data_IF_057758902437
#
_entry.id   IF_057758902437
#
_cell.length_a   1.000
_cell.length_b   1.000
_cell.length_c   1.000
_cell.angle_alpha   90.00
_cell.angle_beta   90.00
_cell.angle_gamma   90.00
#
_symmetry.space_group_name_H-M   'P 1'
#
loop_
_entity.id
_entity.type
_entity.pdbx_description
1 polymer ?
#
# COMPACT_ATOMS: atom_id res chain seq x y z
N UNK A 1 -23.76 -18.31 -6.15
CA UNK A 1 -22.98 -19.42 -6.38
C UNK A 1 -21.75 -18.86 -5.86
N UNK A 2 -21.12 -19.39 -5.03
CA UNK A 2 -19.66 -18.91 -4.38
C UNK A 2 -18.61 -19.30 -5.78
N UNK A 3 -18.18 -18.54 -6.20
CA UNK A 3 -16.84 -18.79 -7.08
C UNK A 3 -15.81 -19.40 -6.54
N UNK A 4 -15.81 -20.47 -6.85
CA UNK A 4 -14.45 -21.51 -6.79
C UNK A 4 -13.59 -20.90 -7.13
N UNK A 5 -12.15 -20.91 -7.33
CA UNK A 5 -10.75 -20.64 -7.74
C UNK A 5 -10.18 -22.12 -7.97
N UNK A 6 -9.25 -22.34 -8.93
CA UNK A 6 -8.77 -23.16 -9.09
C UNK A 6 -6.81 -23.05 -8.40
N UNK A 7 -6.41 -23.99 -7.89
CA UNK A 7 -5.26 -23.47 -7.41
C UNK A 7 -4.29 -24.50 -7.83
N UNK A 8 -3.25 -24.68 -8.71
CA UNK A 8 -2.27 -24.98 -9.65
C UNK A 8 -0.99 -24.92 -8.50
N UNK A 9 -0.51 -26.26 -7.68
CA UNK A 9 0.86 -26.14 -7.03
C UNK A 9 1.70 -27.01 -8.03
N UNK A 10 3.08 -26.15 -7.96
CA UNK A 10 3.79 -26.87 -8.86
C UNK A 10 5.01 -26.57 -7.81
N UNK A 11 5.74 -27.84 -8.31
CA UNK A 11 7.12 -28.11 -7.68
C UNK A 11 8.27 -28.64 -8.89
N UNK A 12 9.47 -28.06 -8.40
CA UNK A 12 10.09 -28.41 -9.26
C UNK A 12 11.28 -28.26 -8.65
N UNK A 13 12.56 -29.75 -9.05
CA UNK A 13 13.92 -30.14 -8.43
C UNK A 13 14.88 -28.73 -8.89
N UNK A 14 14.53 -28.62 -9.78
CA UNK A 14 15.94 -27.90 -10.85
C UNK A 14 15.00 -26.75 -12.04
N UNK A 15 15.23 -25.53 -11.51
CA UNK A 15 14.66 -24.34 -13.02
C UNK A 15 13.79 -23.72 -12.73
N UNK A 16 13.27 -23.32 -11.14
CA UNK A 16 12.19 -23.13 -10.22
C UNK A 16 11.91 -21.69 -10.76
N UNK A 17 13.07 -20.78 -10.59
CA UNK A 17 12.68 -19.72 -11.29
C UNK A 17 12.25 -19.45 -12.69
N UNK A 18 12.97 -19.72 -13.58
CA UNK A 18 12.45 -20.09 -14.81
C UNK A 18 10.76 -20.55 -15.45
N UNK A 19 10.58 -21.25 -14.40
CA UNK A 19 8.89 -22.00 -14.37
C UNK A 19 8.02 -20.98 -13.75
N UNK A 20 8.87 -20.26 -12.77
CA UNK A 20 7.70 -19.22 -12.66
C UNK A 20 7.72 -18.50 -13.39
N UNK A 21 8.43 -17.51 -14.05
CA UNK A 21 8.39 -16.67 -14.76
C UNK A 21 7.56 -17.10 -16.23
N UNK A 22 7.64 -18.22 -16.78
CA UNK A 22 6.99 -18.87 -17.53
C UNK A 22 5.49 -19.39 -17.28
N UNK A 23 5.09 -19.19 -15.62
CA UNK A 23 3.82 -19.04 -15.23
C UNK A 23 3.35 -17.77 -15.10
N UNK A 24 3.59 -17.10 -14.75
CA UNK A 24 3.69 -15.51 -14.63
C UNK A 24 3.24 -14.81 -16.07
N UNK A 25 4.08 -15.20 -17.30
CA UNK A 25 3.92 -14.96 -18.54
C UNK A 25 2.23 -15.63 -19.03
N UNK A 26 2.27 -17.04 -18.78
CA UNK A 26 1.26 -17.92 -19.23
C UNK A 26 -0.41 -17.36 -18.53
N UNK A 27 -0.50 -16.65 -17.14
CA UNK A 27 -1.33 -16.87 -16.73
C UNK A 27 -1.28 -15.04 -15.97
N UNK A 28 -0.70 -14.40 -16.06
CA UNK A 28 -0.36 -13.14 -15.88
C UNK A 28 -1.62 -13.15 -14.35
N UNK A 29 -0.89 -13.98 -13.30
CA UNK A 29 -1.56 -13.63 -12.27
C UNK A 29 -0.57 -13.92 -10.91
N UNK A 30 -0.59 -13.62 -9.92
CA UNK A 30 0.23 -13.44 -8.60
C UNK A 30 0.71 -14.77 -8.33
N UNK A 31 1.91 -15.24 -8.42
CA UNK A 31 2.21 -16.04 -7.95
C UNK A 31 2.57 -16.26 -6.83
N UNK A 32 2.36 -17.50 -5.55
CA UNK A 32 2.92 -17.42 -4.14
C UNK A 32 4.30 -18.67 -3.83
N UNK A 33 4.76 -18.18 -3.29
CA UNK A 33 6.16 -18.78 -3.40
C UNK A 33 5.98 -19.89 -2.33
N UNK A 34 6.47 -21.37 -2.37
CA UNK A 34 6.32 -22.24 -0.97
C UNK A 34 7.40 -23.48 -1.47
N UNK A 35 8.02 -24.09 -0.51
CA UNK A 35 9.15 -24.84 -0.33
C UNK A 35 9.26 -25.72 -1.56
N UNK A 36 10.35 -25.34 -2.43
CA UNK A 36 10.94 -25.87 -3.92
C UNK A 36 9.21 -25.92 -4.63
N UNK A 37 8.33 -24.76 -4.87
CA UNK A 37 7.60 -24.45 -5.45
C UNK A 37 7.01 -23.70 -5.42
N UNK A 38 5.88 -23.36 -6.18
CA UNK A 38 4.95 -22.27 -6.12
C UNK A 38 3.57 -22.50 -6.53
N UNK A 39 2.54 -21.77 -6.18
CA UNK A 39 0.70 -22.04 -6.20
C UNK A 39 0.72 -20.90 -6.89
N UNK A 40 -0.06 -21.48 -8.11
CA UNK A 40 -0.84 -20.48 -9.04
C UNK A 40 -2.44 -20.48 -8.60
N UNK A 41 -3.21 -19.50 -8.62
CA UNK A 41 -4.59 -19.10 -7.94
C UNK A 41 -5.06 -18.56 -8.93
N UNK A 42 -5.86 -19.01 -9.68
CA UNK A 42 -6.75 -18.57 -11.06
C UNK A 42 -8.43 -19.09 -11.28
N UNK A 43 -9.38 -18.76 -12.30
CA UNK A 43 -10.51 -18.64 -12.16
C UNK A 43 -10.40 -19.68 -13.71
N UNK A 44 -9.11 -19.54 -14.57
CA UNK A 44 -9.17 -20.04 -15.46
C UNK A 44 -8.78 -21.45 -15.38
N UNK A 45 -8.89 -22.57 -16.73
CA UNK A 45 -8.47 -24.02 -16.13
C UNK A 45 -7.00 -24.19 -16.00
N UNK A 46 -6.98 -24.74 -14.69
CA UNK A 46 -5.78 -25.30 -14.38
C UNK A 46 -4.82 -25.93 -15.35
N UNK A 47 -5.72 -26.93 -16.16
CA UNK A 47 -5.18 -27.91 -16.99
C UNK A 47 -4.81 -27.02 -18.35
N UNK A 48 -4.93 -26.66 -18.76
CA UNK A 48 -4.10 -25.43 -19.75
C UNK A 48 -2.63 -24.90 -19.44
N UNK A 49 -2.95 -24.26 -18.24
CA UNK A 49 -1.65 -24.07 -17.32
C UNK A 49 -0.25 -25.03 -16.99
N UNK A 50 -0.70 -25.99 -16.84
CA UNK A 50 0.00 -27.32 -16.71
C UNK A 50 0.33 -27.93 -18.26
N UNK A 51 -0.60 -27.94 -18.71
CA UNK A 51 -0.32 -28.38 -20.44
C UNK A 51 1.62 -27.63 -20.67
N UNK A 52 1.00 -26.70 -20.75
CA UNK A 52 1.87 -25.28 -21.12
C UNK A 52 3.09 -25.31 -20.46
N UNK A 53 3.28 -25.31 -19.15
CA UNK A 53 4.22 -25.75 -18.22
C UNK A 53 5.02 -26.83 -18.69
N UNK A 54 4.43 -28.47 -18.75
CA UNK A 54 5.25 -29.61 -19.04
C UNK A 54 6.09 -29.40 -20.31
N UNK A 55 5.26 -28.80 -21.97
CA UNK A 55 5.46 -28.20 -22.60
C UNK A 55 6.82 -27.51 -22.59
N UNK A 56 6.86 -26.12 -21.84
CA UNK A 56 7.98 -25.39 -21.42
C UNK A 56 9.38 -26.23 -21.19
N UNK A 57 8.87 -27.55 -19.90
CA UNK A 57 10.25 -27.98 -19.31
C UNK A 57 10.58 -29.08 -20.00
N UNK A 58 9.84 -29.39 -21.43
CA UNK A 58 10.23 -30.67 -21.72
C UNK A 58 11.59 -29.84 -22.96
N UNK A 59 11.27 -28.29 -23.71
CA UNK A 59 11.82 -27.59 -23.98
C UNK A 59 13.19 -27.35 -23.42
N UNK A 60 13.01 -27.01 -21.86
CA UNK A 60 14.07 -26.77 -21.20
C UNK A 60 14.87 -27.77 -20.89
N UNK A 61 14.11 -29.34 -20.72
CA UNK A 61 15.85 -30.21 -21.19
C UNK A 61 16.54 -30.23 -21.86
N UNK A 62 15.84 -30.41 -22.89
CA UNK A 62 16.22 -30.33 -24.52
C UNK A 62 17.82 -29.29 -24.66
N UNK A 63 17.12 -28.33 -23.95
CA UNK A 63 18.25 -26.91 -24.40
C UNK A 63 19.54 -27.34 -23.12
N UNK A 64 19.22 -27.49 -21.76
CA UNK A 64 19.94 -27.37 -20.88
C UNK A 64 20.61 -29.22 -20.60
N UNK A 65 20.09 -29.83 -21.32
CA UNK A 65 20.59 -31.54 -21.38
C UNK A 65 20.32 -32.16 -19.98
N UNK A 66 19.47 -31.87 -19.03
CA UNK A 66 19.43 -32.25 -17.90
C UNK A 66 17.79 -32.49 -17.76
N UNK A 67 17.47 -33.64 -16.84
CA UNK A 67 15.95 -33.85 -16.81
C UNK A 67 15.43 -32.86 -15.91
N UNK A 68 13.74 -32.30 -15.69
CA UNK A 68 13.62 -31.97 -14.78
C UNK A 68 12.37 -32.69 -14.00
N UNK A 69 12.68 -32.72 -12.96
CA UNK A 69 11.27 -33.44 -12.04
C UNK A 69 10.42 -32.37 -11.55
N UNK A 70 9.16 -32.75 -12.01
CA UNK A 70 7.92 -31.67 -12.36
C UNK A 70 6.99 -32.26 -11.77
N UNK A 71 6.29 -31.85 -10.42
CA UNK A 71 5.47 -32.11 -9.74
C UNK A 71 4.04 -31.53 -10.04
N UNK A 72 2.91 -31.64 -10.15
CA UNK A 72 1.33 -30.70 -10.32
C UNK A 72 0.51 -31.15 -9.11
N UNK A 73 -0.06 -30.74 -8.14
CA UNK A 73 -0.92 -30.72 -7.15
C UNK A 73 -2.22 -30.03 -7.58
N UNK A 74 -3.19 -30.21 -7.78
CA UNK A 74 -4.54 -29.01 -8.80
C UNK A 74 -5.25 -29.61 -7.12
N UNK A 75 -5.89 -28.44 -6.50
CA UNK A 75 -7.11 -28.23 -5.88
C UNK A 75 -7.96 -27.80 -6.08
N UNK A 76 -9.57 -27.53 -5.73
CA UNK A 76 -10.33 -26.61 -6.30
C UNK A 76 -10.80 -25.76 -4.89
N UNK A 77 -10.29 -24.89 -4.56
CA UNK A 77 -10.99 -24.26 -3.28
C UNK A 77 -12.27 -23.27 -3.28
N UNK A 78 -13.01 -22.97 -2.05
CA UNK A 78 -14.17 -22.20 -2.33
C UNK A 78 -13.62 -20.70 -1.58
N UNK A 79 -13.98 -19.96 -2.84
CA UNK A 79 -13.15 -18.46 -2.45
C UNK A 79 -13.63 -18.20 -0.99
N UNK A 80 -14.92 -19.16 -0.56
CA UNK A 80 -15.25 -18.61 0.99
C UNK A 80 -14.23 -18.71 2.14
N UNK A 81 -13.53 -20.16 1.92
CA UNK A 81 -12.37 -20.18 2.64
C UNK A 81 -10.89 -19.63 3.09
N UNK A 82 -10.67 -18.37 1.79
CA UNK A 82 -9.90 -18.08 1.33
C UNK A 82 -9.72 -16.33 1.58
N UNK A 83 -11.19 -16.23 1.64
CA UNK A 83 -12.00 -14.78 2.43
C UNK A 83 -12.07 -14.83 3.66
N UNK A 84 -12.29 -15.81 4.52
CA UNK A 84 -12.13 -16.27 5.61
C UNK A 84 -10.76 -16.45 6.49
N UNK A 85 -9.64 -16.53 5.54
CA UNK A 85 -8.67 -16.52 6.22
C UNK A 85 -8.09 -15.40 6.02
N UNK A 86 -8.58 -14.94 5.08
CA UNK A 86 -8.01 -12.96 4.84
C UNK A 86 -8.39 -12.37 5.93
N UNK A 87 -10.25 -11.98 6.07
CA UNK A 87 -10.39 -11.67 7.18
C UNK A 87 -9.86 -11.68 8.35
N UNK A 88 -9.43 -13.21 8.52
CA UNK A 88 -8.82 -13.25 9.56
C UNK A 88 -7.52 -12.54 10.41
N UNK A 89 -6.86 -12.35 9.17
CA UNK A 89 -5.05 -11.88 9.20
C UNK A 89 -5.31 -10.73 8.83
N UNK A 90 -6.46 -9.70 8.77
CA UNK A 90 -6.20 -8.26 9.10
C UNK A 90 -7.17 -8.02 10.18
N UNK A 91 -6.72 -7.66 10.94
CA UNK A 91 -7.60 -7.00 12.68
C UNK A 91 -7.81 -5.66 13.01
N UNK A 92 -8.72 -5.48 12.95
CA UNK A 92 -8.23 -3.86 13.37
C UNK A 92 -7.66 -3.29 14.26
N UNK A 93 -7.03 -2.04 13.86
CA UNK A 93 -6.66 -1.63 15.60
C UNK A 93 -6.74 0.17 15.88
N UNK A 94 -6.32 0.16 17.05
CA UNK A 94 -6.99 1.53 17.70
C UNK A 94 -5.38 2.36 17.68
N UNK A 95 -5.66 3.28 17.73
CA UNK A 95 -4.51 4.95 18.72
C UNK A 95 -5.21 6.15 18.92
N UNK A 96 -4.99 6.47 20.07
CA UNK A 96 -5.99 7.88 20.20
C UNK A 96 -7.10 7.51 20.00
N UNK A 97 -7.89 8.41 19.23
CA UNK A 97 -9.18 8.49 18.88
C UNK A 97 -9.52 8.10 17.89
N UNK A 98 -8.51 7.43 17.35
CA UNK A 98 -8.77 6.42 16.12
C UNK A 98 -9.32 4.77 16.07
N UNK A 99 -10.41 4.50 15.76
CA UNK A 99 -10.20 2.96 15.37
C UNK A 99 -10.34 2.74 13.88
N UNK A 100 -9.40 1.59 13.09
CA UNK A 100 -9.45 1.55 11.94
C UNK A 100 -9.72 -0.04 11.60
N UNK A 101 -10.41 -0.06 11.10
CA UNK A 101 -11.17 -1.33 10.20
C UNK A 101 -11.71 -2.09 8.79
N UNK A 102 -11.20 -2.62 8.66
CA UNK A 102 -12.08 -3.19 7.52
C UNK A 102 -13.95 -3.28 7.75
N UNK A 103 -14.36 -3.46 6.56
CA UNK A 103 -15.75 -3.38 6.64
C UNK A 103 -16.73 -4.60 6.79
N UNK A 104 -15.89 -5.49 7.15
CA UNK A 104 -16.16 -6.67 8.40
C UNK A 104 -16.46 -6.59 9.60
N UNK A 105 -15.80 -5.73 10.42
CA UNK A 105 -15.87 -5.28 11.39
C UNK A 105 -16.72 -4.44 11.98
N UNK A 106 -17.81 -4.07 13.05
CA UNK A 106 -18.51 -3.30 13.51
C UNK A 106 -17.80 -1.72 13.83
N UNK A 107 -17.87 -1.18 13.84
CA UNK A 107 -17.73 0.46 14.18
C UNK A 107 -17.66 0.70 15.74
N UNK A 108 -16.45 1.31 15.92
CA UNK A 108 -16.21 1.40 17.85
C UNK A 108 -17.26 2.75 18.21
N UNK A 109 -17.95 2.35 18.94
CA UNK A 109 -18.22 3.68 19.91
C UNK A 109 -17.36 4.49 20.59
N UNK A 110 -17.05 5.98 20.42
CA UNK A 110 -16.73 7.08 21.24
C UNK A 110 -14.99 7.22 20.41
N UNK A 111 -15.33 6.39 18.98
CA UNK A 111 -14.00 6.68 18.10
C UNK A 111 -14.41 7.42 16.91
N UNK A 112 -13.62 7.44 16.65
CA UNK A 112 -13.61 8.11 14.89
C UNK A 112 -12.91 6.92 13.52
N UNK A 113 -13.70 6.14 13.57
CA UNK A 113 -13.70 5.00 12.65
C UNK A 113 -13.55 5.26 11.09
N UNK A 114 -12.59 4.70 10.34
CA UNK A 114 -11.87 4.52 9.38
C UNK A 114 -11.92 3.05 8.99
N UNK A 115 -12.71 3.67 7.63
CA UNK A 115 -12.65 2.30 7.38
C UNK A 115 -11.92 1.94 6.36
N UNK A 116 -11.18 1.06 5.86
CA UNK A 116 -10.05 0.24 4.97
C UNK A 116 -10.18 -1.02 5.01
N UNK A 117 -10.36 -1.19 3.83
CA UNK A 117 -10.68 -3.11 2.93
C UNK A 117 -9.15 -2.95 2.85
N UNK A 118 -8.62 -3.91 2.91
CA UNK A 118 -6.99 -4.20 2.10
C UNK A 118 -7.32 -4.49 0.39
N UNK A 119 -6.56 -3.97 0.22
CA UNK A 119 -6.64 -4.16 -1.53
C UNK A 119 -5.29 -4.17 -2.41
N UNK A 120 -4.81 -3.81 -3.18
CA UNK A 120 -3.99 -4.13 -4.41
C UNK A 120 -2.68 -2.79 -4.00
N UNK A 121 -3.80 -1.99 -3.86
CA UNK A 121 -2.97 -0.33 -2.76
C UNK A 121 -2.47 -0.56 -1.56
N UNK A 122 -1.10 0.33 -1.65
CA UNK A 122 -0.59 0.59 0.14
C UNK A 122 -1.08 1.44 0.72
N UNK A 123 -0.99 0.97 2.19
CA UNK A 123 -1.66 1.76 3.18
C UNK A 123 -2.83 1.49 3.98
N UNK A 124 -2.75 0.17 4.45
CA UNK A 124 -3.87 -0.80 5.49
C UNK A 124 -3.66 -0.28 7.02
N UNK A 125 -2.60 0.60 6.89
CA UNK A 125 -2.66 1.08 8.24
C UNK A 125 -1.64 0.13 9.26
N UNK A 126 -1.12 -1.19 9.19
CA UNK A 126 -0.61 -1.84 10.09
C UNK A 126 0.94 -1.77 9.63
N UNK A 127 1.10 -1.46 8.90
CA UNK A 127 2.97 -1.01 8.35
C UNK A 127 2.94 0.46 8.90
N UNK A 128 4.47 0.43 9.28
CA UNK A 128 4.99 1.03 10.14
C UNK A 128 5.01 2.49 10.24
N UNK A 129 5.45 2.71 8.52
CA UNK A 129 5.56 4.42 8.38
C UNK A 129 4.36 4.44 8.11
N UNK A 130 2.66 4.37 7.84
CA UNK A 130 1.64 4.56 7.86
C UNK A 130 0.87 4.63 9.94
N UNK A 131 1.57 3.76 10.06
CA UNK A 131 0.91 4.23 11.75
C UNK A 131 2.14 5.42 12.52
N UNK A 132 2.96 5.46 11.52
CA UNK A 132 3.75 6.76 12.57
C UNK A 132 3.45 8.09 12.03
N UNK A 133 2.18 7.96 10.80
CA UNK A 133 1.87 8.84 10.04
C UNK A 133 0.35 9.33 11.09
N UNK A 134 -0.52 8.28 10.98
CA UNK A 134 -1.64 8.10 12.36
C UNK A 134 -1.46 8.87 13.60
N UNK A 135 0.17 8.23 14.00
CA UNK A 135 0.53 9.00 15.28
C UNK A 135 0.53 10.67 15.06
N UNK A 136 1.35 10.78 14.34
CA UNK A 136 1.36 12.26 13.90
C UNK A 136 0.60 13.28 13.82
N UNK A 137 -0.74 12.66 12.90
CA UNK A 137 -1.56 13.58 12.45
C UNK A 137 -2.51 13.29 13.97
N UNK A 138 -2.49 12.48 15.02
CA UNK A 138 -3.37 12.23 16.17
C UNK A 138 -2.81 13.63 17.19
N UNK A 139 -1.85 13.94 17.07
CA UNK A 139 -1.06 15.21 17.92
C UNK A 139 -1.28 16.03 17.33
N UNK A 140 -2.09 16.37 16.13
CA UNK A 140 -2.37 17.57 15.99
C UNK A 140 -3.62 17.74 15.99
N UNK A 141 -4.05 19.21 15.89
CA UNK A 141 -5.40 19.85 15.49
C UNK A 141 -5.72 19.99 13.80
N UNK A 142 -6.40 19.27 13.64
CA UNK A 142 -6.69 19.05 11.87
C UNK A 142 -8.14 19.83 11.75
N UNK A 143 -8.67 20.53 12.80
CA UNK A 143 -9.86 20.71 12.36
C UNK A 143 -10.06 22.02 11.25
N UNK A 144 -10.38 22.17 10.12
CA UNK A 144 -10.12 23.54 9.66
C UNK A 144 -8.94 23.60 8.98
N UNK A 145 -8.23 22.67 9.13
CA UNK A 145 -6.53 22.53 8.58
C UNK A 145 -6.49 22.09 6.78
N UNK A 146 -5.75 22.82 5.89
CA UNK A 146 -5.57 22.78 5.17
C UNK A 146 -4.74 21.45 4.46
N UNK A 147 -4.47 20.52 4.51
CA UNK A 147 -3.67 19.10 4.25
C UNK A 147 -3.62 18.81 3.11
N UNK A 148 -2.18 18.43 2.73
CA UNK A 148 -1.67 17.75 1.34
C UNK A 148 -1.27 16.33 1.41
N UNK A 149 -2.14 15.34 0.87
CA UNK A 149 -1.58 14.29 1.18
C UNK A 149 -0.58 13.41 -0.06
N UNK A 150 0.73 13.24 -0.59
CA UNK A 150 1.26 12.96 -1.74
C UNK A 150 1.67 11.28 -1.61
N UNK A 151 1.22 10.49 -2.80
CA UNK A 151 1.23 9.20 -2.52
C UNK A 151 0.50 8.74 -1.69
N UNK A 152 -1.44 9.02 -1.92
CA UNK A 152 -2.37 8.72 -0.66
C UNK A 152 -2.29 6.88 -0.65
N UNK A 153 -2.23 6.33 -2.02
CA UNK A 153 -2.40 4.90 -1.74
C UNK A 153 -3.57 4.26 -1.33
N UNK A 154 -3.95 3.41 -0.19
CA UNK A 154 -5.57 3.71 -0.01
C UNK A 154 -6.22 4.90 0.58
N UNK A 155 -5.93 5.46 0.70
CA UNK A 155 -6.45 7.38 1.46
C UNK A 155 -6.30 7.28 2.60
N UNK A 156 -5.96 6.65 3.28
CA UNK A 156 -6.01 6.01 5.35
C UNK A 156 -6.08 7.48 5.65
N UNK A 157 -4.54 8.41 5.26
CA UNK A 157 -4.21 9.37 6.18
C UNK A 157 -5.17 10.49 5.75
N UNK A 158 -5.52 10.84 4.05
CA UNK A 158 -6.33 11.70 3.55
C UNK A 158 -7.66 11.25 4.08
N UNK A 159 -8.35 10.02 4.44
CA UNK A 159 -9.55 9.93 5.31
C UNK A 159 -10.02 10.45 6.27
N UNK A 160 -8.51 9.91 7.44
CA UNK A 160 -8.48 10.07 8.80
C UNK A 160 -8.59 11.61 8.62
N UNK A 161 -7.93 12.42 7.87
CA UNK A 161 -7.82 14.03 8.65
C UNK A 161 -9.17 14.68 7.72
N UNK A 162 -9.58 14.27 6.90
CA UNK A 162 -11.24 14.56 6.34
C UNK A 162 -12.25 14.36 7.54
N UNK A 163 -12.08 13.24 8.09
CA UNK A 163 -12.89 12.73 9.49
C UNK A 163 -12.93 13.54 10.62
N UNK A 164 -11.50 14.50 10.67
CA UNK A 164 -10.89 15.62 11.88
C UNK A 164 -11.89 16.79 11.30
N UNK A 165 -12.13 17.02 10.32
CA UNK A 165 -12.51 18.14 9.44
C UNK A 165 -11.65 19.21 8.79
N UNK A 166 -10.55 18.56 8.16
CA UNK A 166 -9.35 19.01 7.13
C UNK A 166 -10.23 19.49 6.00
N UNK A 167 -10.25 20.37 5.03
CA UNK A 167 -9.63 20.60 3.60
C UNK A 167 -8.41 19.65 3.17
N UNK A 168 -9.02 19.10 2.39
CA UNK A 168 -7.65 17.30 2.26
C UNK A 168 -7.64 17.73 0.88
N UNK A 169 -6.60 17.39 -0.05
CA UNK A 169 -6.29 17.19 -1.07
C UNK A 169 -4.91 16.15 -1.22
N UNK A 170 -5.55 15.26 -2.36
CA UNK A 170 -4.70 13.91 -2.22
C UNK A 170 -4.08 13.94 -3.38
N UNK A 171 -3.58 13.11 -3.55
CA UNK A 171 -2.65 12.61 -4.99
C UNK A 171 -1.23 11.66 -4.98
N UNK A 172 -1.90 10.80 -5.89
CA UNK A 172 -0.87 9.07 -6.34
C UNK A 172 -0.83 9.17 -8.24
N UNK A 173 0.52 9.10 -8.24
CA UNK A 173 0.96 8.70 -9.79
C UNK A 173 0.44 7.12 -9.99
N UNK A 174 0.11 6.37 -9.14
CA UNK A 174 -0.80 5.41 -9.35
C UNK A 174 -2.25 5.63 -9.54
N UNK A 175 -3.05 5.18 -10.65
CA UNK A 175 -4.19 5.52 -10.74
C UNK A 175 -4.89 4.42 -10.50
N UNK A 176 -4.49 3.15 -9.53
CA UNK A 176 -5.23 2.18 -8.86
C UNK A 176 -5.02 2.50 -7.24
N UNK A 177 -4.19 3.38 -6.86
CA UNK A 177 -4.18 3.81 -5.89
C UNK A 177 -5.10 5.21 -5.38
N UNK A 178 -5.41 5.90 -6.78
CA UNK A 178 -6.28 6.67 -6.73
C UNK A 178 -8.12 6.60 -6.88
N UNK A 179 -8.01 5.20 -7.22
CA UNK A 179 -9.66 4.81 -7.46
C UNK A 179 -9.36 3.90 -5.73
N UNK A 180 -8.60 3.27 -5.36
CA UNK A 180 -8.95 2.16 -4.14
C UNK A 180 -8.93 3.52 -3.17
N UNK A 181 -8.34 4.69 -2.99
CA UNK A 181 -8.38 5.94 -2.21
C UNK A 181 -10.05 6.37 -2.41
N UNK A 182 -10.57 6.39 -3.71
CA UNK A 182 -12.27 7.07 -3.81
C UNK A 182 -12.90 5.87 -3.39
N UNK A 183 -12.59 4.75 -3.91
CA UNK A 183 -13.65 3.56 -2.93
C UNK A 183 -13.48 3.85 -1.57
N UNK A 184 -12.69 3.75 -0.82
CA UNK A 184 -12.61 4.14 0.52
C UNK A 184 -13.01 5.14 1.25
N UNK A 185 -12.94 6.35 0.51
CA UNK A 185 -13.95 7.75 0.73
C UNK A 185 -15.58 7.51 1.00
N UNK A 186 -15.98 6.62 -0.42
CA UNK A 186 -17.20 6.24 -0.01
C UNK A 186 -17.73 5.37 0.95
N UNK A 187 -17.00 4.27 1.33
CA UNK A 187 -17.40 3.24 2.88
C UNK A 187 -16.98 4.39 4.24
N UNK A 188 -16.32 5.25 3.93
CA UNK A 188 -16.29 6.00 5.09
C UNK A 188 -16.99 7.53 5.39
N UNK A 189 -18.23 7.44 3.99
CA UNK A 189 -19.18 8.59 3.84
C UNK A 189 -18.44 9.91 3.79
N UNK A 190 -17.07 10.06 3.47
CA UNK A 190 -16.70 11.56 2.90
C UNK A 190 -15.71 11.79 1.56
N UNK A 191 -15.97 12.96 1.62
CA UNK A 191 -15.45 13.82 0.26
C UNK A 191 -13.97 13.86 0.43
N UNK A 192 -13.21 13.78 -0.34
CA UNK A 192 -12.02 14.38 -0.26
C UNK A 192 -12.13 15.81 -1.33
N UNK A 193 -11.47 17.09 -0.73
CA UNK A 193 -12.11 17.92 -1.43
C UNK A 193 -11.47 18.33 -3.36
N UNK A 194 -9.92 17.86 -3.26
CA UNK A 194 -9.22 17.68 -4.83
C UNK A 194 -8.56 15.95 -4.39
N UNK A 195 -8.78 15.30 -5.23
CA UNK A 195 -8.05 13.75 -5.56
C UNK A 195 -7.61 14.00 -7.18
N UNK A 196 -6.35 13.17 -7.54
CA UNK A 196 -5.70 13.42 -9.10
C UNK A 196 -5.00 12.59 -8.84
N UNK A 197 -5.12 11.76 -10.30
CA UNK A 197 -3.81 11.13 -10.47
C UNK A 197 -2.69 11.67 -10.88
N UNK A 198 -1.35 11.84 -10.42
CA UNK A 198 -0.29 12.50 -10.67
C UNK A 198 0.56 12.88 -9.39
N UNK A 199 1.31 13.92 -9.34
CA UNK A 199 1.99 14.34 -8.60
C UNK A 199 1.87 16.06 -8.35
N UNK A 200 2.71 16.73 -8.31
CA UNK A 200 3.07 18.26 -7.38
C UNK A 200 2.74 19.00 -8.79
N UNK A 201 3.73 18.51 -10.07
CA UNK A 201 3.10 19.20 -11.10
C UNK A 201 1.78 19.95 -11.26
N UNK A 202 0.37 19.61 -11.00
CA UNK A 202 -0.57 19.86 -11.16
C UNK A 202 -1.31 21.50 -10.25
N UNK A 203 -0.28 21.14 -9.41
CA UNK A 203 -0.87 22.09 -8.36
C UNK A 203 0.46 22.88 -7.79
N UNK A 204 1.35 23.53 -8.95
CA UNK A 204 2.41 24.54 -8.94
C UNK A 204 2.11 25.79 -8.23
N UNK A 205 0.85 26.13 -8.47
CA UNK A 205 0.08 28.02 -8.09
C UNK A 205 -0.27 27.60 -6.48
N UNK A 206 -0.29 26.70 -5.52
CA UNK A 206 -0.46 26.38 -4.32
C UNK A 206 0.82 26.44 -3.23
N UNK A 207 1.82 27.21 -3.88
CA UNK A 207 2.95 27.00 -2.90
C UNK A 207 2.76 27.77 -1.58
N UNK A 208 3.16 27.22 -0.60
CA UNK A 208 2.92 27.89 0.89
C UNK A 208 1.78 27.75 0.98
N UNK A 209 0.59 26.50 0.34
CA UNK A 209 -0.71 27.19 1.09
C UNK A 209 -1.52 26.03 1.74
N UNK A 210 -0.38 24.61 2.17
CA UNK A 210 -1.15 23.85 2.97
C UNK A 210 -0.29 24.17 4.32
N UNK A 211 -1.23 23.77 5.32
CA UNK A 211 -0.57 23.89 7.17
C UNK A 211 0.10 22.67 7.65
N UNK A 212 -0.56 21.36 6.16
CA UNK A 212 0.10 19.80 6.83
C UNK A 212 0.52 19.66 5.43
N UNK A 213 1.49 18.83 4.95
CA UNK A 213 2.05 18.38 3.77
C UNK A 213 2.57 16.94 4.67
N UNK A 214 1.82 15.28 3.74
CA UNK A 214 2.37 14.47 4.39
C UNK A 214 2.56 13.63 3.03
N UNK A 215 3.66 13.07 3.47
CA UNK A 215 3.95 11.98 2.20
C UNK A 215 4.40 10.77 2.51
N UNK A 216 3.97 9.78 2.82
CA UNK A 216 4.29 8.06 3.27
C UNK A 216 4.87 7.75 1.85
N UNK A 217 6.17 7.82 1.40
CA UNK A 217 6.42 7.25 0.02
C UNK A 217 7.83 6.80 0.32
N UNK A 218 8.76 6.30 -1.18
CA UNK A 218 10.12 5.70 -0.94
C UNK A 218 10.82 6.98 -0.31
N UNK A 219 12.29 7.02 0.25
CA UNK A 219 12.87 8.42 0.44
C UNK A 219 13.62 8.75 -0.68
N UNK A 220 13.50 8.28 -1.64
CA UNK A 220 14.42 9.07 -2.83
C UNK A 220 13.44 9.83 -3.62
N UNK A 221 12.24 9.32 -3.41
CA UNK A 221 11.12 9.81 -3.94
C UNK A 221 10.61 11.14 -3.23
N UNK A 222 11.01 11.40 -1.75
CA UNK A 222 10.98 12.21 -0.78
C UNK A 222 12.14 13.05 -1.32
N UNK A 223 13.21 12.99 -1.35
CA UNK A 223 14.15 13.62 -1.69
C UNK A 223 14.04 14.04 -3.13
N UNK A 224 13.72 14.07 -3.83
CA UNK A 224 12.91 14.05 -5.67
C UNK A 224 12.11 15.30 -5.32
N UNK A 225 11.71 15.49 -4.47
CA UNK A 225 9.97 16.17 -4.28
C UNK A 225 10.31 17.13 -4.15
N UNK A 226 9.99 18.71 -4.12
CA UNK A 226 9.83 19.75 -3.54
C UNK A 226 9.17 19.87 -2.46
N UNK A 227 8.53 19.29 -1.73
CA UNK A 227 7.59 18.92 -0.29
C UNK A 227 7.37 20.18 0.04
N UNK A 228 8.49 20.75 0.74
CA UNK A 228 8.57 22.33 1.74
C UNK A 228 8.15 23.14 1.02
N UNK A 229 8.11 23.29 -0.32
CA UNK A 229 7.60 24.57 -1.05
C UNK A 229 6.33 24.78 -0.91
N UNK A 230 5.23 23.66 -0.69
CA UNK A 230 3.87 23.67 -0.67
C UNK A 230 3.17 23.70 1.06
N UNK A 231 4.23 23.36 1.84
CA UNK A 231 4.22 23.64 3.45
C UNK A 231 4.19 25.56 3.44
N UNK A 232 3.03 26.14 4.24
CA UNK A 232 2.92 27.93 4.36
C UNK A 232 4.06 27.38 5.54
N UNK A 233 3.88 28.82 5.43
CA UNK A 233 4.69 29.32 6.90
C UNK A 233 4.33 29.47 8.32
N UNK A 234 5.13 28.45 8.94
CA UNK A 234 4.87 27.70 10.71
C UNK A 234 4.15 26.59 10.14
N UNK A 235 3.79 25.88 8.94
CA UNK A 235 2.73 24.58 8.64
C UNK A 235 4.24 23.59 9.18
N UNK A 236 3.58 22.22 9.06
CA UNK A 236 4.15 21.32 9.11
C UNK A 236 4.65 20.01 7.83
N UNK A 237 5.33 19.52 7.44
CA UNK A 237 5.99 18.61 6.73
C UNK A 237 6.03 17.46 7.37
N UNK A 238 5.20 16.39 7.09
CA UNK A 238 5.02 15.09 7.73
C UNK A 238 5.64 13.63 7.14
N UNK A 239 7.37 13.47 6.61
CA UNK A 239 7.40 12.72 5.99
C UNK A 239 7.68 10.55 6.61
N UNK A 240 7.00 9.87 5.89
CA UNK A 240 7.16 8.77 6.22
C UNK A 240 7.92 8.09 5.36
N UNK A 241 7.96 6.30 5.54
CA UNK A 241 8.42 5.62 4.35
C UNK A 241 9.83 5.54 4.36
N UNK A 242 10.49 6.11 5.51
CA UNK A 242 11.76 6.02 5.49
C UNK A 242 13.10 4.64 6.13
N UNK A 243 13.42 3.81 5.84
CA UNK A 243 14.21 2.86 6.51
C UNK A 243 15.37 3.49 7.36
N UNK A 244 15.27 3.53 8.18
CA UNK A 244 16.89 3.81 9.23
C UNK A 244 17.78 4.80 8.51
N UNK A 245 18.43 3.78 7.38
CA UNK A 245 19.58 4.52 6.88
C UNK A 245 19.39 5.54 6.08
N UNK A 246 18.22 5.51 5.77
CA UNK A 246 18.31 7.07 5.01
C UNK A 246 17.36 8.57 5.70
N UNK A 247 17.66 7.94 7.01
CA UNK A 247 16.86 9.31 7.34
C UNK A 247 17.99 10.72 7.39
N UNK A 248 18.79 10.61 7.40
CA UNK A 248 20.04 11.68 7.45
C UNK A 248 19.84 12.11 5.93
N UNK A 249 19.67 11.04 4.94
CA UNK A 249 19.76 11.83 3.66
C UNK A 249 18.03 12.73 3.90
N UNK A 250 17.44 12.20 4.43
CA UNK A 250 16.13 12.79 3.80
C UNK A 250 16.20 14.38 4.81
N UNK A 251 16.85 14.59 5.84
CA UNK A 251 17.08 15.46 7.08
C UNK A 251 18.08 16.60 6.39
N UNK A 252 18.70 16.39 5.38
CA UNK A 252 20.17 16.87 4.63
C UNK A 252 19.35 17.57 3.25
N UNK A 253 18.19 17.21 3.03
CA UNK A 253 17.27 17.72 2.07
C UNK A 253 16.35 18.73 2.51
N UNK A 254 15.45 18.25 3.27
CA UNK A 254 15.02 19.18 3.95
C UNK A 254 15.98 20.21 5.50
N UNK A 255 16.50 20.27 5.51
CA UNK A 255 17.93 20.77 6.23
C UNK A 255 17.24 22.72 6.63
N UNK A 256 16.48 23.27 6.25
CA UNK A 256 15.72 24.53 5.82
C UNK A 256 14.76 24.58 6.64
N UNK A 257 14.38 23.23 7.30
CA UNK A 257 12.72 22.82 8.19
C UNK A 257 13.51 22.11 9.46
N UNK A 258 12.51 23.09 10.64
CA UNK A 258 13.27 22.70 11.77
C UNK A 258 12.50 21.51 12.58
N UNK A 259 13.38 20.33 12.40
CA UNK A 259 12.93 19.21 12.96
C UNK A 259 11.70 19.43 14.84
N UNK A 260 10.40 18.75 14.76
CA UNK A 260 9.89 18.66 15.40
C UNK A 260 9.80 17.44 16.62
N UNK A 261 9.49 16.04 15.76
CA UNK A 261 9.52 15.32 16.24
C UNK A 261 10.56 13.94 15.19
N UNK A 262 10.47 12.91 15.91
CA UNK A 262 10.86 12.02 15.19
C UNK A 262 10.87 10.25 15.82
N UNK A 263 9.79 9.71 14.74
CA UNK A 263 10.20 8.45 15.20
C UNK A 263 10.24 6.49 14.67
N UNK A 264 11.00 6.14 15.59
CA UNK A 264 11.22 5.07 14.20
C UNK A 264 10.03 4.03 15.34
N UNK A 265 8.60 2.96 13.75
CA UNK A 265 8.45 2.25 14.03
C UNK A 265 8.67 1.08 13.49
N UNK A 266 9.35 -0.07 14.19
CA UNK A 266 10.15 -1.55 13.16
C UNK A 266 10.93 -0.69 12.57
N UNK A 267 11.17 -0.39 11.67
CA UNK A 267 12.54 -0.36 10.85
C UNK A 267 11.70 1.09 10.21
N UNK A 268 11.26 1.73 10.05
CA UNK A 268 10.76 2.96 9.38
C UNK A 268 10.52 4.23 10.12
N UNK A 269 11.19 5.43 9.84
CA UNK A 269 10.95 6.63 10.39
C UNK A 269 10.15 7.42 10.07
N UNK A 270 9.38 7.85 10.98
CA UNK A 270 8.51 9.35 10.40
C UNK A 270 8.63 10.24 10.55
N UNK A 271 8.48 10.78 10.02
CA UNK A 271 9.42 12.34 10.69
C UNK A 271 8.86 14.00 10.76
N UNK A 272 8.21 14.62 11.60
CA UNK A 272 7.58 15.77 11.86
C UNK A 272 8.67 17.03 11.41
N UNK A 273 8.50 17.66 10.28
CA UNK A 273 9.40 19.43 10.59
C UNK A 273 8.58 20.48 10.23
N UNK A 274 8.89 21.52 11.08
CA UNK A 274 8.43 22.66 10.44
C UNK A 274 8.74 23.78 9.81
N UNK A 275 8.02 24.27 8.94
CA UNK A 275 8.71 25.61 8.49
C UNK A 275 8.31 27.10 8.71
N UNK A 276 9.64 27.53 9.41
CA UNK A 276 9.53 28.65 10.26
C UNK A 276 9.18 29.91 9.48
#
# INVERSE_FOLDING_TARGET
MVPCYNSLIVKADNFLWLLKDKALEITNEAIEEIDNGFIIRTFSDVRDIRFQLQYFTKNLESIMGQKISLEFKETQEKNQDWIEKYHRSVSPFEYGKFYIHPTWYANKEGKINIIIDPALAFGSGHHGSTFGCIKALNSLALENKKILDVGCGSGILSILAKKCGAEVWSCDTDEVAVQSTQANMIKNNVTIDHIWQGSLGEIKDKEGYFDIVIANILADVLIALPLDKFVKKDGILILSGILEKYESKVLDKFKNLKKLNGETIQEWVTLALNKN
#
